data_IF_984417577716
#
_entry.id   IF_984417577716
#
_cell.length_a   1.000
_cell.length_b   1.000
_cell.length_c   1.000
_cell.angle_alpha   90.00
_cell.angle_beta   90.00
_cell.angle_gamma   90.00
#
_symmetry.space_group_name_H-M   'P 1'
#
loop_
_entity.id
_entity.type
_entity.pdbx_description
1 polymer ?
#
# COMPACT_ATOMS: atom_id res chain seq x y z
N UNK A 1 8.34 10.62 4.77
CA UNK A 1 7.34 10.42 3.71
C UNK A 1 6.23 11.83 3.32
N UNK A 2 5.83 12.23 2.71
CA UNK A 2 4.67 12.66 2.83
C UNK A 2 3.32 11.88 2.91
N UNK A 3 2.36 12.78 3.57
CA UNK A 3 1.45 12.32 4.74
C UNK A 3 0.27 11.59 3.71
N UNK A 4 0.03 12.37 2.37
CA UNK A 4 -1.01 12.07 1.04
C UNK A 4 -0.03 10.78 0.35
N UNK A 5 0.63 10.34 0.56
CA UNK A 5 1.44 9.33 -0.23
C UNK A 5 1.45 8.32 0.83
N UNK A 6 1.54 8.58 2.19
CA UNK A 6 1.51 7.27 3.06
C UNK A 6 -0.03 6.79 3.02
N UNK A 7 -1.03 7.64 3.27
CA UNK A 7 -2.56 7.53 3.24
C UNK A 7 -2.88 6.75 2.00
N UNK A 8 -2.22 7.23 0.64
CA UNK A 8 -2.54 6.73 -0.41
C UNK A 8 -1.88 5.12 -0.57
N UNK A 9 -0.93 4.88 -0.07
CA UNK A 9 -0.60 3.91 -0.05
C UNK A 9 -1.21 2.67 1.08
N UNK A 10 -2.06 2.83 2.26
CA UNK A 10 -2.35 2.42 3.24
C UNK A 10 -3.85 2.22 3.14
N UNK A 11 -4.49 2.79 1.83
CA UNK A 11 -5.77 3.14 1.31
C UNK A 11 -6.05 2.06 0.06
N UNK A 12 -4.91 2.06 -0.77
CA UNK A 12 -4.54 1.39 -2.13
C UNK A 12 -5.19 2.45 -3.04
N UNK A 13 -5.59 3.78 -2.61
CA UNK A 13 -5.92 5.10 -3.43
C UNK A 13 -5.04 5.97 -4.16
N UNK A 14 -5.60 6.67 -5.12
CA UNK A 14 -4.77 7.60 -5.81
C UNK A 14 -4.43 9.02 -4.99
N UNK A 15 -3.10 9.88 -5.01
CA UNK A 15 -2.75 10.47 -4.12
C UNK A 15 -3.91 11.61 -3.66
N UNK A 16 -4.32 12.17 -5.11
CA UNK A 16 -5.48 13.16 -5.22
C UNK A 16 -6.93 12.98 -3.86
N UNK A 17 -6.82 11.62 -4.26
CA UNK A 17 -7.69 11.33 -3.30
C UNK A 17 -7.14 10.89 -1.55
N UNK A 18 -6.50 10.44 -1.47
CA UNK A 18 -5.81 10.42 -0.28
C UNK A 18 -5.82 12.17 0.42
N UNK A 19 -5.43 12.85 -0.53
CA UNK A 19 -4.88 14.88 -0.13
C UNK A 19 -6.82 15.03 0.19
N UNK A 20 -7.69 14.73 -0.40
CA UNK A 20 -9.29 14.87 0.02
C UNK A 20 -9.17 13.97 1.38
N UNK A 21 -9.29 13.12 1.77
CA UNK A 21 -9.71 12.63 2.78
C UNK A 21 -8.73 12.84 4.14
N UNK A 22 -7.27 13.82 4.10
CA UNK A 22 -6.67 14.14 4.63
C UNK A 22 -7.39 15.71 4.92
N UNK A 23 -8.07 16.21 4.16
CA UNK A 23 -8.52 17.37 4.13
C UNK A 23 -9.93 17.14 5.41
N UNK A 24 -10.18 16.40 4.82
CA UNK A 24 -11.81 16.06 5.52
C UNK A 24 -12.02 15.54 6.76
N UNK A 25 -10.64 15.53 7.61
CA UNK A 25 -10.64 15.47 8.81
C UNK A 25 -10.13 14.23 9.40
N UNK A 26 -10.31 13.50 8.12
CA UNK A 26 -10.38 11.86 8.40
C UNK A 26 -9.09 11.20 8.99
N UNK A 27 -8.03 12.10 8.79
CA UNK A 27 -6.70 11.61 9.19
C UNK A 27 -6.06 12.09 10.42
N UNK A 28 -5.63 11.23 11.38
CA UNK A 28 -4.51 12.00 12.52
C UNK A 28 -3.43 11.47 12.57
N UNK A 29 -2.64 12.79 13.52
CA UNK A 29 -1.22 12.14 13.35
C UNK A 29 -1.18 12.32 14.85
N UNK A 30 -0.77 11.22 15.56
CA UNK A 30 -0.30 11.62 17.41
C UNK A 30 -1.57 12.16 17.93
N UNK A 31 -2.29 11.59 17.72
CA UNK A 31 -3.97 12.32 18.07
C UNK A 31 -4.43 13.44 17.36
N UNK A 32 -3.59 14.19 16.78
CA UNK A 32 -3.62 15.74 16.06
C UNK A 32 -4.86 15.58 15.04
N UNK A 33 -5.93 16.40 14.35
CA UNK A 33 -5.67 15.83 13.04
C UNK A 33 -5.30 17.45 12.35
N UNK A 34 -4.45 16.29 11.15
CA UNK A 34 -3.99 16.73 10.40
C UNK A 34 -4.50 17.12 8.64
N UNK A 35 -4.16 18.45 8.51
CA UNK A 35 -4.80 19.07 7.08
C UNK A 35 -4.19 19.52 5.76
N UNK A 36 -3.11 19.41 6.11
CA UNK A 36 -1.91 19.17 5.01
C UNK A 36 -1.46 18.21 4.51
N UNK A 37 -1.80 17.61 3.21
CA UNK A 37 -1.25 17.19 2.52
C UNK A 37 0.02 16.58 2.24
N UNK A 38 0.61 17.65 1.87
CA UNK A 38 2.23 18.06 2.04
C UNK A 38 2.95 17.63 3.79
N UNK A 39 2.29 17.14 4.53
CA UNK A 39 2.94 17.23 5.93
C UNK A 39 3.92 15.87 5.99
N UNK A 40 5.43 16.41 6.59
CA UNK A 40 6.50 15.57 6.48
C UNK A 40 6.04 14.43 7.87
N UNK A 41 5.85 13.28 7.27
CA UNK A 41 5.43 12.00 8.33
C UNK A 41 6.82 11.55 8.46
N UNK A 42 7.12 10.98 9.69
CA UNK A 42 8.47 10.74 10.55
C UNK A 42 8.17 9.32 11.02
N UNK A 43 8.95 8.10 10.76
CA UNK A 43 8.67 6.83 11.65
C UNK A 43 8.13 7.03 12.74
N UNK A 44 8.51 7.70 13.54
CA UNK A 44 7.85 7.59 14.67
C UNK A 44 6.66 8.02 15.20
N UNK A 45 5.93 9.00 14.00
CA UNK A 45 4.44 9.31 14.02
C UNK A 45 3.26 7.88 14.25
N UNK A 46 2.74 7.98 15.03
CA UNK A 46 1.49 7.17 15.18
C UNK A 46 0.00 7.96 14.40
N UNK A 47 0.20 7.18 12.59
CA UNK A 47 -1.03 7.60 12.34
C UNK A 47 -2.34 6.92 11.92
N UNK A 48 -3.61 7.58 12.57
CA UNK A 48 -4.84 6.86 12.24
C UNK A 48 -5.31 7.10 10.79
N UNK A 49 -6.54 6.65 10.78
CA UNK A 49 -7.53 6.60 9.67
C UNK A 49 -8.93 6.69 10.15
N UNK A 50 -9.86 7.50 10.17
CA UNK A 50 -11.16 7.33 11.13
C UNK A 50 -11.02 6.27 12.56
N UNK A 51 -9.66 6.64 13.19
CA UNK A 51 -9.57 6.05 14.50
C UNK A 51 -9.08 5.10 14.09
N UNK A 52 -8.67 4.16 13.38
CA UNK A 52 -8.13 2.84 12.59
C UNK A 52 -6.78 3.58 12.50
N UNK A 53 -5.49 2.90 13.75
CA UNK A 53 -4.69 3.35 13.49
C UNK A 53 -4.14 2.09 12.01
N UNK A 54 -2.87 2.69 11.28
CA UNK A 54 -1.94 2.72 10.11
C UNK A 54 -1.01 2.16 10.69
N UNK A 55 -1.01 1.18 10.74
CA UNK A 55 1.06 0.80 10.40
C UNK A 55 1.79 1.18 9.56
N UNK A 56 2.95 2.17 9.96
CA UNK A 56 4.01 2.81 9.04
C UNK A 56 4.67 1.44 8.80
N UNK A 57 4.65 0.69 7.53
CA UNK A 57 5.01 -0.14 6.56
C UNK A 57 6.66 -0.13 6.78
N UNK A 58 7.75 -0.57 7.41
CA UNK A 58 9.48 0.01 7.02
C UNK A 58 9.84 -1.01 6.42
N UNK A 59 10.77 -0.72 5.52
CA UNK A 59 11.82 -1.08 4.98
C UNK A 59 10.94 -2.48 3.92
N UNK A 60 12.12 -3.11 3.39
CA UNK A 60 11.85 -3.93 1.83
C UNK A 60 10.54 -5.11 2.38
N UNK A 61 9.61 -5.84 1.91
CA UNK A 61 9.01 -6.75 1.84
C UNK A 61 9.48 -7.92 1.26
N UNK A 62 9.30 -9.26 1.66
CA UNK A 62 9.62 -10.81 1.16
C UNK A 62 8.61 -11.56 1.59
N UNK A 63 8.35 -11.89 0.66
CA UNK A 63 7.14 -13.09 0.95
C UNK A 63 7.57 -14.41 0.56
N UNK A 64 7.14 -15.75 1.09
CA UNK A 64 7.16 -17.11 0.36
C UNK A 64 5.81 -17.05 -0.33
N UNK A 65 5.49 -17.34 -1.42
CA UNK A 65 4.14 -17.65 -2.27
C UNK A 65 4.80 -19.42 -2.82
N UNK A 66 3.93 -20.60 -2.26
CA UNK A 66 3.61 -21.26 -3.18
C UNK A 66 2.56 -21.52 -4.16
N UNK A 67 2.91 -20.88 -5.81
CA UNK A 67 2.61 -20.94 -6.60
C UNK A 67 1.93 -22.24 -7.18
N UNK A 68 0.29 -21.73 -7.56
CA UNK A 68 -0.44 -22.75 -8.10
C UNK A 68 -0.23 -22.39 -9.74
N UNK A 69 -0.65 -23.49 -10.53
CA UNK A 69 -0.84 -23.54 -12.25
C UNK A 69 -1.88 -22.32 -12.22
N UNK A 70 -1.69 -22.58 -13.67
CA UNK A 70 -2.43 -20.97 -14.34
C UNK A 70 -2.67 -19.48 -13.69
N UNK A 71 -1.30 -19.40 -13.28
CA UNK A 71 -0.84 -17.87 -12.91
C UNK A 71 0.48 -17.94 -13.26
N UNK A 72 0.48 -16.65 -13.57
CA UNK A 72 1.67 -15.75 -14.14
C UNK A 72 2.55 -14.87 -13.21
N UNK A 73 4.26 -15.22 -12.89
CA UNK A 73 4.52 -14.02 -11.95
C UNK A 73 5.10 -13.01 -12.41
N UNK A 74 4.34 -12.04 -13.49
CA UNK A 74 4.39 -11.11 -14.02
C UNK A 74 3.57 -9.91 -13.17
N UNK A 75 3.81 -8.63 -13.26
CA UNK A 75 2.70 -7.50 -12.37
C UNK A 75 1.47 -7.09 -13.19
N UNK A 76 1.30 -7.19 -14.31
CA UNK A 76 0.33 -7.19 -15.46
C UNK A 76 0.63 -8.32 -16.41
N UNK A 77 -0.39 -9.11 -17.01
CA UNK A 77 -0.29 -9.70 -17.82
C UNK A 77 -1.74 -9.72 -18.43
N UNK A 78 -2.20 -9.32 -20.09
CA UNK A 78 -4.05 -8.73 -20.35
C UNK A 78 -4.13 -10.76 -20.49
N UNK A 79 -3.22 -11.73 -20.74
CA UNK A 79 -4.16 -12.90 -20.58
C UNK A 79 -3.73 -13.58 -19.71
N UNK A 80 -3.55 -13.90 -18.87
CA UNK A 80 -3.60 -14.41 -18.00
C UNK A 80 -3.48 -13.71 -15.93
N UNK A 81 -4.13 -14.47 -15.35
CA UNK A 81 -4.27 -13.93 -13.94
C UNK A 81 -3.27 -13.96 -13.40
N UNK A 82 -2.49 -12.52 -13.03
CA UNK A 82 -0.80 -12.79 -11.87
C UNK A 82 -1.08 -13.15 -10.39
N UNK A 83 0.25 -14.02 -10.20
CA UNK A 83 0.14 -14.25 -8.65
C UNK A 83 -0.24 -13.03 -7.19
N UNK A 84 -0.22 -11.98 -8.07
CA UNK A 84 -0.63 -10.53 -6.99
C UNK A 84 -1.73 -11.07 -6.89
N UNK A 85 -2.81 -11.78 -7.53
CA UNK A 85 -3.98 -12.21 -6.98
C UNK A 85 -4.28 -12.37 -5.83
N UNK A 86 -3.24 -13.63 -4.82
CA UNK A 86 -2.79 -14.23 -3.78
C UNK A 86 -2.64 -13.12 -2.57
N UNK A 87 -2.34 -11.94 -3.14
CA UNK A 87 -1.49 -11.15 -1.58
C UNK A 87 -2.72 -9.76 -1.61
N UNK A 88 -3.24 -10.11 -0.25
CA UNK A 88 -4.12 -9.03 0.31
C UNK A 88 -3.26 -8.33 0.86
N UNK A 89 -1.92 -7.60 0.73
CA UNK A 89 -0.98 -6.58 0.81
C UNK A 89 -1.38 -4.88 0.29
N UNK A 90 -1.11 -3.69 1.14
CA UNK A 90 -1.53 -2.71 0.21
C UNK A 90 -0.73 -2.41 -0.60
N UNK A 91 -0.59 -1.77 -1.39
CA UNK A 91 0.27 -1.28 -2.77
C UNK A 91 0.97 -2.91 -3.21
N UNK A 92 0.22 -4.50 -3.43
CA UNK A 92 0.42 -5.90 -3.93
C UNK A 92 1.22 -4.95 -5.17
N UNK A 93 0.94 -4.02 -6.30
CA UNK A 93 1.59 -4.69 -7.85
C UNK A 93 2.69 -3.45 -7.57
N UNK A 94 2.94 -3.45 -6.42
CA UNK A 94 4.50 -2.96 -6.75
C UNK A 94 5.50 -4.09 -6.12
N UNK A 95 5.15 -5.07 -5.39
CA UNK A 95 6.13 -6.61 -5.52
C UNK A 95 5.99 -6.59 -7.16
N UNK A 96 7.34 -7.89 -6.81
CA UNK A 96 7.60 -8.37 -8.21
C UNK A 96 8.60 -9.32 -7.46
N UNK A 97 8.57 -10.57 -8.52
CA UNK A 97 9.08 -11.89 -7.68
C UNK A 97 10.38 -11.70 -8.47
N UNK A 98 11.28 -12.43 -7.75
CA UNK A 98 12.55 -12.42 -7.46
C UNK A 98 13.05 -14.00 -7.65
N UNK A 99 13.05 -14.15 -9.16
CA UNK A 99 12.92 -15.25 -10.08
C UNK A 99 11.20 -15.33 -10.43
N UNK A 100 11.27 -15.91 -11.87
CA UNK A 100 9.80 -16.83 -11.94
C UNK A 100 9.65 -18.05 -12.08
N UNK A 101 8.50 -18.26 -12.53
CA UNK A 101 8.20 -19.70 -12.57
C UNK A 101 7.00 -19.44 -13.86
N UNK A 102 7.02 -20.36 -15.07
CA UNK A 102 6.24 -20.14 -15.89
C UNK A 102 4.83 -20.73 -15.70
N UNK A 103 3.84 -20.32 -16.27
CA UNK A 103 2.27 -20.56 -15.88
C UNK A 103 1.86 -22.04 -15.49
N UNK A 104 2.92 -22.90 -16.00
CA UNK A 104 2.26 -24.50 -15.70
C UNK A 104 3.24 -25.04 -14.46
#
# INVERSE_FOLDING_TARGET
MRLDKFIAQQLGVSRAIAGREIRGNRVTVDGDIIKNAAFKLLPEHAVAYDGNPLAQQHGPRYFMLNKPQGYVCSTDDPDHPTVLYFLDEPVAYKLHAAGRLDID
#
